data_IF_336896319452
#
_entry.id   IF_336896319452
#
_cell.length_a   1.000
_cell.length_b   1.000
_cell.length_c   1.000
_cell.angle_alpha   90.00
_cell.angle_beta   90.00
_cell.angle_gamma   90.00
#
_symmetry.space_group_name_H-M   'P 1'
#
loop_
_entity.id
_entity.type
_entity.pdbx_description
1 polymer ?
#
# COMPACT_ATOMS: atom_id res chain seq x y z
N UNK A 1 -10.13 3.88 0.76
CA UNK A 1 -9.69 3.09 1.45
C UNK A 1 -10.34 1.46 1.37
N UNK A 2 -10.57 1.14 2.32
CA UNK A 2 -11.29 -0.29 2.72
C UNK A 2 -12.85 -0.37 2.47
N UNK A 3 -13.61 -1.37 1.92
CA UNK A 3 -14.97 -1.32 1.56
C UNK A 3 -15.37 -2.11 3.00
N UNK A 4 -16.99 -1.63 3.30
CA UNK A 4 -17.24 -1.79 4.68
C UNK A 4 -18.15 -0.97 5.61
N UNK A 5 -16.89 0.37 5.32
CA UNK A 5 -16.87 1.68 6.20
C UNK A 5 -17.76 2.92 5.18
N UNK A 6 -18.73 2.52 4.77
CA UNK A 6 -19.09 3.84 3.60
C UNK A 6 -18.42 4.32 2.34
N UNK A 7 -18.92 4.96 1.41
CA UNK A 7 -18.54 5.40 0.56
C UNK A 7 -17.35 6.31 0.51
N UNK A 8 -17.93 7.36 1.29
CA UNK A 8 -16.52 7.89 1.49
C UNK A 8 -15.95 7.98 2.07
N UNK A 9 -15.49 6.82 2.99
CA UNK A 9 -13.89 5.98 3.10
C UNK A 9 -13.72 5.60 2.00
N UNK A 10 -13.82 4.48 1.44
CA UNK A 10 -13.46 3.87 0.39
C UNK A 10 -13.20 5.33 -0.89
N UNK A 11 -13.96 6.32 -0.75
CA UNK A 11 -13.07 6.88 -1.99
C UNK A 11 -11.89 7.95 -1.33
N UNK A 12 -11.51 7.99 -0.09
CA UNK A 12 -10.16 8.51 0.27
C UNK A 12 -8.79 7.96 -0.30
N UNK A 13 -9.13 6.76 -0.92
CA UNK A 13 -8.02 6.14 -1.48
C UNK A 13 -7.74 6.58 -2.99
N UNK A 14 -8.54 7.05 -3.41
CA UNK A 14 -8.46 7.83 -4.73
C UNK A 14 -7.91 8.34 -5.20
N UNK A 15 -6.68 8.41 -5.96
CA UNK A 15 -5.29 9.26 -6.44
C UNK A 15 -4.71 9.41 -5.50
N UNK A 16 -4.56 8.21 -4.91
CA UNK A 16 -3.54 8.46 -3.56
C UNK A 16 -3.36 6.81 -3.27
N UNK A 17 -2.78 6.07 -4.02
CA UNK A 17 -2.18 4.61 -3.96
C UNK A 17 -1.14 4.73 -2.86
N UNK A 18 -0.56 4.44 -1.74
CA UNK A 18 0.66 4.37 -1.08
C UNK A 18 0.94 5.42 -0.30
N UNK A 19 0.01 6.76 -0.26
CA UNK A 19 -0.38 7.75 0.67
C UNK A 19 -1.06 8.10 1.74
N UNK A 20 -1.77 8.03 1.96
CA UNK A 20 -2.52 7.73 3.89
C UNK A 20 -2.60 6.58 3.80
N UNK A 21 -3.10 5.55 3.23
CA UNK A 21 -3.03 3.80 3.53
C UNK A 21 -2.06 3.43 3.60
N UNK A 22 -1.08 4.30 3.38
CA UNK A 22 0.63 3.79 4.08
C UNK A 22 0.88 3.92 5.40
N UNK A 23 0.28 5.51 5.48
CA UNK A 23 0.39 5.85 6.72
C UNK A 23 -0.55 4.77 8.09
N UNK A 24 -1.91 4.61 7.60
CA UNK A 24 -2.50 3.74 8.16
C UNK A 24 -1.85 2.17 8.66
N UNK A 25 -1.55 1.67 7.51
CA UNK A 25 -0.25 0.48 7.86
C UNK A 25 0.23 0.88 9.00
N UNK A 26 1.44 1.92 8.37
CA UNK A 26 2.38 2.16 9.95
C UNK A 26 2.01 2.45 10.68
N UNK A 27 0.85 3.16 11.20
CA UNK A 27 0.29 3.63 12.63
C UNK A 27 -0.59 1.86 12.85
N UNK A 28 -1.26 1.13 12.30
CA UNK A 28 -1.19 -0.38 12.44
C UNK A 28 0.09 -1.15 13.05
N UNK A 29 1.29 -1.04 12.46
CA UNK A 29 2.16 -1.24 12.91
C UNK A 29 2.76 -0.54 14.62
N UNK A 30 2.83 0.41 14.25
CA UNK A 30 3.22 1.49 16.17
C UNK A 30 2.10 0.72 17.23
N UNK A 31 0.56 0.61 16.84
CA UNK A 31 -0.42 0.40 17.29
C UNK A 31 -0.03 -1.16 18.50
N UNK A 32 0.33 -1.88 16.95
CA UNK A 32 0.66 -3.42 17.32
C UNK A 32 2.36 -3.36 18.35
N UNK A 33 2.79 -2.74 18.54
CA UNK A 33 4.19 -2.39 19.37
C UNK A 33 3.60 -1.96 20.39
N UNK A 34 2.91 -1.54 21.01
CA UNK A 34 2.37 -0.82 21.73
C UNK A 34 1.94 -1.84 22.68
N UNK A 35 1.47 -2.63 22.53
CA UNK A 35 0.35 -4.00 22.88
C UNK A 35 1.34 -4.84 23.61
N UNK A 36 1.30 -5.12 24.47
CA UNK A 36 2.26 -5.65 26.18
C UNK A 36 2.27 -7.32 25.46
N UNK A 37 1.18 -7.96 24.55
CA UNK A 37 1.00 -9.05 24.19
C UNK A 37 1.63 -9.42 23.03
N UNK A 38 2.35 -8.62 22.18
CA UNK A 38 3.09 -8.60 21.21
C UNK A 38 4.28 -8.55 21.06
N UNK A 39 5.38 -9.03 20.53
CA UNK A 39 6.49 -9.28 20.28
C UNK A 39 6.88 -8.13 19.63
N UNK A 40 7.49 -6.68 20.19
CA UNK A 40 7.68 -5.56 19.80
C UNK A 40 8.70 -5.56 18.58
N UNK A 41 9.69 -6.46 18.54
CA UNK A 41 11.14 -6.53 17.62
C UNK A 41 10.31 -7.46 16.78
N UNK A 42 9.62 -8.06 16.80
CA UNK A 42 9.11 -9.08 15.45
C UNK A 42 8.03 -9.20 14.59
N UNK A 43 7.78 -7.75 14.32
CA UNK A 43 6.55 -7.24 13.10
C UNK A 43 6.63 -7.21 11.70
N UNK A 44 6.04 -8.48 11.15
CA UNK A 44 6.85 -8.78 9.62
C UNK A 44 4.98 -7.82 9.30
N UNK A 45 5.24 -7.63 7.63
CA UNK A 45 4.46 -7.31 6.75
C UNK A 45 4.46 -8.08 5.80
N UNK A 46 2.78 -8.51 5.36
CA UNK A 46 2.93 -9.49 4.28
C UNK A 46 1.24 -8.69 3.24
N UNK A 47 1.68 -8.82 2.21
CA UNK A 47 0.84 -9.00 1.31
C UNK A 47 0.49 -9.20 -0.43
N UNK A 48 -0.47 -9.65 -0.82
CA UNK A 48 -0.88 -9.90 -2.05
C UNK A 48 -1.27 -8.50 -3.13
N UNK A 49 -1.14 -8.79 -4.64
CA UNK A 49 -1.62 -7.92 -5.51
C UNK A 49 -1.18 -6.62 -5.00
N UNK A 50 -2.11 -5.57 -4.61
CA UNK A 50 -2.39 -4.73 -3.72
C UNK A 50 -1.41 -4.22 -3.08
N UNK A 51 -1.87 -5.72 -1.51
CA UNK A 51 -1.20 -5.28 -0.93
C UNK A 51 0.46 -5.63 -0.98
N UNK A 52 1.10 -6.86 -1.90
CA UNK A 52 1.87 -6.25 -2.33
C UNK A 52 2.48 -5.30 -2.78
N UNK A 53 2.36 -4.12 -3.40
CA UNK A 53 2.64 -2.41 -3.26
C UNK A 53 2.72 -2.15 -2.36
N UNK A 54 2.06 -2.08 -1.11
CA UNK A 54 2.40 -1.57 -0.37
C UNK A 54 3.20 -2.30 0.39
N UNK A 55 3.45 -3.72 1.04
CA UNK A 55 4.62 -4.56 1.08
C UNK A 55 6.01 -3.58 0.98
N UNK A 56 5.95 -3.24 -0.52
CA UNK A 56 7.36 -2.96 -0.72
C UNK A 56 7.36 -1.49 -0.55
N UNK A 57 6.37 -0.71 -0.75
CA UNK A 57 6.39 1.19 -0.20
C UNK A 57 6.53 0.85 1.18
N UNK A 58 6.02 0.02 2.37
CA UNK A 58 6.21 -0.11 3.68
C UNK A 58 7.92 -0.39 4.02
N UNK A 59 8.19 -1.08 3.45
CA UNK A 59 9.37 -1.43 3.56
C UNK A 59 10.55 -0.27 3.19
N UNK A 60 10.34 0.63 1.81
CA UNK A 60 11.19 1.87 0.98
C UNK A 60 11.24 2.54 1.97
N UNK A 61 9.59 3.50 2.37
CA UNK A 61 9.37 4.57 2.94
C UNK A 61 9.24 4.43 4.71
N UNK A 62 9.29 3.14 5.18
CA UNK A 62 9.05 3.03 6.49
C UNK A 62 10.26 1.83 7.10
N UNK A 63 11.14 1.85 6.82
CA UNK A 63 11.98 -0.10 6.97
C UNK A 63 12.34 0.30 8.42
N UNK A 64 12.03 1.15 9.46
CA UNK A 64 12.25 0.72 11.07
C UNK A 64 10.93 0.34 11.42
N UNK A 65 9.88 -0.25 10.73
CA UNK A 65 8.72 -0.88 11.39
C UNK A 65 8.58 -2.49 11.31
N UNK A 66 9.53 -2.85 10.42
CA UNK A 66 9.16 -4.10 9.93
C UNK A 66 10.61 -4.93 10.28
N UNK A 67 10.28 -5.98 10.57
CA UNK A 67 11.48 -7.22 10.71
C UNK A 67 11.81 -8.25 10.06
N UNK A 68 10.54 -8.19 9.57
CA UNK A 68 10.64 -8.85 7.85
C UNK A 68 9.26 -8.61 6.89
N UNK A 69 9.66 -8.78 5.57
CA UNK A 69 8.34 -8.97 4.44
C UNK A 69 8.67 -9.71 3.33
N UNK A 70 6.98 -10.05 2.94
CA UNK A 70 6.65 -10.89 1.97
C UNK A 70 6.08 -10.14 1.47
N UNK A 71 6.23 -9.85 -0.08
CA UNK A 71 5.23 -9.34 -1.12
C UNK A 71 5.34 -10.35 -2.11
N UNK A 72 3.57 -11.00 -2.12
CA UNK A 72 3.17 -12.16 -3.33
C UNK A 72 2.61 -10.91 -4.49
N UNK A 73 3.10 -11.68 -6.03
CA UNK A 73 2.73 -11.46 -6.78
C UNK A 73 2.49 -9.63 -6.74
N UNK A 74 3.09 -8.67 -5.96
CA UNK A 74 2.99 -7.07 -5.79
C UNK A 74 3.07 -6.76 -7.19
N UNK A 75 2.44 -5.21 -7.07
CA UNK A 75 2.65 -4.57 -7.90
C UNK A 75 4.16 -3.84 -7.84
N UNK A 76 5.25 -3.63 -8.49
CA UNK A 76 6.54 -2.91 -8.15
C UNK A 76 6.70 -1.78 -8.97
N UNK A 77 5.75 -1.31 -9.73
CA UNK A 77 6.12 -0.16 -10.69
C UNK A 77 4.78 -0.04 -11.13
N UNK A 78 4.44 1.14 -10.81
CA UNK A 78 2.68 1.77 -10.73
C UNK A 78 2.72 1.84 -12.81
N UNK A 79 3.72 3.11 -13.09
CA UNK A 79 3.67 3.38 -14.76
C UNK A 79 3.93 2.07 -15.44
N UNK A 80 5.34 0.68 -15.46
CA UNK A 80 4.72 -0.30 -16.05
C UNK A 80 3.48 -1.38 -16.07
N UNK A 81 2.84 -1.35 -14.38
CA UNK A 81 1.41 -1.92 -14.20
C UNK A 81 0.84 -1.51 -15.00
N UNK A 82 0.20 0.43 -15.22
CA UNK A 82 -0.54 1.01 -16.23
C UNK A 82 -0.46 0.18 -17.65
N UNK A 83 0.33 0.49 -18.16
CA UNK A 83 0.89 0.20 -19.57
C UNK A 83 0.65 -0.93 -20.00
N UNK A 84 0.87 -1.97 -19.11
CA UNK A 84 1.11 -3.54 -19.35
C UNK A 84 -0.35 -4.14 -19.17
N UNK A 85 -1.05 -3.50 -18.08
CA UNK A 85 -2.80 -3.75 -17.97
C UNK A 85 -3.23 -3.91 -19.17
N UNK A 86 -4.55 -4.67 -19.29
CA UNK A 86 -5.79 -5.17 -20.26
C UNK A 86 -6.52 -3.25 -20.40
N UNK A 87 -6.43 -2.64 -21.66
CA UNK A 87 -7.19 -1.59 -21.87
C UNK A 87 -8.66 -1.33 -20.75
N UNK A 88 -9.90 -2.32 -20.17
CA UNK A 88 -11.10 -1.71 -19.71
C UNK A 88 -9.65 -1.63 -17.99
N UNK A 89 -8.81 -1.99 -17.49
CA UNK A 89 -8.54 -1.67 -16.08
C UNK A 89 -7.86 -0.85 -16.10
N UNK A 90 -7.42 -0.37 -17.48
CA UNK A 90 -6.55 1.46 -17.20
C UNK A 90 -7.66 2.40 -16.43
N UNK A 91 -8.48 2.21 -16.49
CA UNK A 91 -9.15 3.18 -16.29
C UNK A 91 -9.49 2.97 -14.79
N UNK A 92 -9.86 1.66 -13.78
CA UNK A 92 -9.75 1.52 -13.03
C UNK A 92 -8.57 1.83 -12.41
N UNK A 93 -7.49 1.23 -12.80
CA UNK A 93 -6.09 1.68 -12.39
C UNK A 93 -5.65 3.36 -12.04
N UNK A 94 -6.08 3.76 -12.91
CA UNK A 94 -5.82 5.54 -13.28
C UNK A 94 -6.44 6.44 -12.16
N UNK A 95 -8.12 6.02 -12.08
CA UNK A 95 -8.69 6.42 -10.55
C UNK A 95 -7.96 6.29 -9.61
N UNK A 96 -7.40 5.26 -9.30
CA UNK A 96 -7.01 4.65 -7.87
C UNK A 96 -5.13 5.34 -7.59
N UNK A 97 -4.41 4.88 -8.74
CA UNK A 97 -2.97 5.43 -8.21
C UNK A 97 -2.80 7.18 -8.71
N UNK A 98 -3.41 7.31 -8.93
CA UNK A 98 -3.50 8.96 -9.65
C UNK A 98 -2.85 9.01 -11.14
N UNK A 99 -2.28 10.19 -11.59
CA UNK A 99 -1.43 10.84 -12.58
C UNK A 99 0.31 10.39 -11.82
N UNK A 100 0.86 9.87 -12.86
CA UNK A 100 2.29 9.23 -12.77
C UNK A 100 2.81 11.07 -13.00
N UNK A 101 3.44 11.09 -12.52
CA UNK A 101 4.30 12.63 -13.23
C UNK A 101 5.58 11.94 -13.96
N UNK A 102 5.70 12.33 -15.20
CA UNK A 102 7.18 12.08 -15.72
C UNK A 102 8.83 11.94 -15.12
N UNK A 103 8.41 13.01 -14.13
CA UNK A 103 9.08 13.67 -13.43
C UNK A 103 9.30 13.63 -11.55
N UNK A 104 8.52 12.57 -11.06
CA UNK A 104 8.72 13.00 -9.73
C UNK A 104 10.24 11.49 -9.35
N UNK A 105 11.02 12.04 -9.32
CA UNK A 105 12.20 11.52 -8.40
C UNK A 105 12.13 11.52 -6.94
#
# INVERSE_FOLDING_TARGET
GSTGYGRKFQDMNLMDWGGKDLEDVAKGAEHLKSLSYVDNKNIGIFGGSYGGFMTFLAVTKKPDLWSAACAWIGISHLKTFYERSRPHFKYFIRMHMGEYDENSE
#
